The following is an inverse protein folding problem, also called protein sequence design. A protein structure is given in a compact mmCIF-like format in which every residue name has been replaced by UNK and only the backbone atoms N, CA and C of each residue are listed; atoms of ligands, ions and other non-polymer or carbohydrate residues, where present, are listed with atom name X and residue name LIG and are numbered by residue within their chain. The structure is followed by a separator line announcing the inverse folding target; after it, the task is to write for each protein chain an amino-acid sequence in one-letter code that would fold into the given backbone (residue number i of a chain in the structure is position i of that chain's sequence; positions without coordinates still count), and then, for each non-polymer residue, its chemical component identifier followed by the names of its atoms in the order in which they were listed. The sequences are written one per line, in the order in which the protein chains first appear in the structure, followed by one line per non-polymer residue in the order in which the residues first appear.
data_IF_845981316525
#
_entry.id   IF_845981316525
#
_cell.length_a   1.000
_cell.length_b   1.000
_cell.length_c   1.000
_cell.angle_alpha   90.00
_cell.angle_beta   90.00
_cell.angle_gamma   90.00
#
_symmetry.space_group_name_H-M   'P 1'
#
loop_
_entity.id
_entity.type
_entity.pdbx_description
1 polymer ?
#
# COMPACT_ATOMS: atom_id res chain seq x y z
N UNK A 1 -19.11 -12.76 -4.32
CA UNK A 1 -17.52 -12.22 -4.30
C UNK A 1 -16.73 -12.91 -5.05
N UNK A 2 -15.95 -13.70 -4.06
CA UNK A 2 -14.52 -14.55 -3.99
C UNK A 2 -14.92 -15.23 -5.82
N UNK A 3 -16.30 -16.16 -5.62
CA UNK A 3 -16.86 -16.91 -6.94
C UNK A 3 -16.93 -15.94 -8.16
N UNK A 4 -17.57 -15.00 -8.00
CA UNK A 4 -17.54 -13.43 -9.11
C UNK A 4 -16.30 -13.03 -9.97
N UNK A 5 -15.10 -12.72 -8.66
CA UNK A 5 -14.38 -12.24 -8.99
C UNK A 5 -13.49 -13.53 -9.51
N UNK A 6 -13.61 -14.52 -9.13
CA UNK A 6 -12.58 -15.70 -9.81
C UNK A 6 -13.42 -15.92 -11.13
N UNK A 7 -14.51 -16.00 -11.13
CA UNK A 7 -15.36 -16.48 -12.70
C UNK A 7 -15.06 -15.55 -13.74
N UNK A 8 -14.94 -14.13 -13.02
CA UNK A 8 -14.54 -13.22 -14.24
C UNK A 8 -12.80 -12.67 -14.29
N UNK A 9 -12.39 -14.35 -13.72
CA UNK A 9 -10.16 -13.79 -13.98
C UNK A 9 -9.63 -12.61 -13.53
N UNK A 10 -10.48 -12.02 -12.11
CA UNK A 10 -10.03 -11.15 -11.12
C UNK A 10 -9.49 -11.64 -9.89
N UNK A 11 -8.30 -10.84 -9.66
CA UNK A 11 -8.21 -11.10 -8.39
C UNK A 11 -8.73 -10.15 -7.14
N UNK A 12 -9.20 -11.43 -6.09
CA UNK A 12 -9.93 -10.20 -4.93
C UNK A 12 -8.70 -9.90 -3.94
N UNK A 13 -8.40 -8.80 -3.63
CA UNK A 13 -7.62 -7.75 -3.11
C UNK A 13 -8.10 -7.94 -1.71
N UNK A 14 -7.65 -8.59 -0.52
CA UNK A 14 -8.05 -8.25 0.66
C UNK A 14 -7.64 -7.27 1.58
N UNK A 15 -8.68 -6.33 2.05
CA UNK A 15 -8.11 -5.15 3.03
C UNK A 15 -8.18 -5.74 3.96
N UNK A 16 -6.78 -5.40 5.11
CA UNK A 16 -6.89 -5.31 6.56
C UNK A 16 -6.45 -4.02 7.05
N UNK A 17 -6.77 -3.91 8.59
CA UNK A 17 -6.89 -2.45 8.89
C UNK A 17 -6.08 -3.06 10.65
N UNK A 18 -5.56 -2.39 11.36
CA UNK A 18 -5.12 -2.29 12.74
C UNK A 18 -6.57 -2.80 13.43
N UNK A 19 -7.19 -1.88 13.30
CA UNK A 19 -8.92 -2.72 13.87
C UNK A 19 -9.43 -3.78 13.67
N UNK A 20 -8.66 -4.54 12.51
CA UNK A 20 -9.18 -5.64 12.06
C UNK A 20 -9.24 -6.59 13.03
N UNK A 21 -10.12 -7.75 13.69
CA UNK A 21 -10.31 -8.48 14.75
C UNK A 21 -9.28 -9.49 14.62
N UNK A 22 -8.38 -10.15 14.90
CA UNK A 22 -7.58 -11.57 14.80
C UNK A 22 -8.42 -12.44 14.00
N UNK A 23 -9.13 -12.85 14.37
CA UNK A 23 -9.83 -14.19 13.41
C UNK A 23 -10.59 -13.44 12.25
N UNK A 24 -10.55 -12.57 12.19
CA UNK A 24 -11.11 -11.80 10.58
C UNK A 24 -10.19 -11.67 9.91
N UNK A 25 -8.55 -11.11 10.50
CA UNK A 25 -7.78 -11.45 9.88
C UNK A 25 -7.19 -12.27 8.90
N UNK A 26 -7.20 -13.63 9.66
CA UNK A 26 -6.87 -14.78 9.09
C UNK A 26 -7.89 -14.91 8.22
N UNK A 27 -9.26 -15.18 8.31
CA UNK A 27 -10.22 -15.46 7.27
C UNK A 27 -9.87 -14.59 6.11
N UNK A 28 -9.81 -13.22 6.00
CA UNK A 28 -9.48 -12.28 4.41
C UNK A 28 -8.32 -12.85 4.30
N UNK A 29 -6.77 -13.26 4.81
CA UNK A 29 -5.58 -13.25 4.50
C UNK A 29 -6.40 -14.70 3.29
N UNK A 30 -7.16 -15.75 3.80
CA UNK A 30 -6.92 -17.34 3.47
C UNK A 30 -7.89 -16.89 1.92
N UNK A 31 -8.63 -16.17 1.70
CA UNK A 31 -9.34 -15.17 1.08
C UNK A 31 -9.52 -14.49 0.21
N UNK A 32 -8.09 -14.00 0.24
CA UNK A 32 -7.13 -13.04 -0.86
C UNK A 32 -6.47 -13.77 -1.85
N UNK A 33 -6.13 -13.05 -2.92
CA UNK A 33 -5.71 -13.21 -4.19
C UNK A 33 -4.95 -11.79 -4.84
N UNK A 34 -3.61 -12.17 -5.33
CA UNK A 34 -2.60 -11.58 -5.72
C UNK A 34 -1.85 -10.77 -4.65
N UNK A 35 -2.69 -9.97 -3.54
CA UNK A 35 -2.02 -9.40 -2.71
C UNK A 35 -2.86 -8.70 -1.54
N UNK A 36 -2.42 -8.77 0.04
CA UNK A 36 -3.26 -8.52 1.02
C UNK A 36 -3.00 -6.51 1.00
N UNK A 37 -4.10 -6.12 0.92
CA UNK A 37 -3.91 -4.57 1.21
C UNK A 37 -3.69 -4.26 2.87
N UNK A 38 -2.58 -4.44 3.76
CA UNK A 38 -2.76 -3.62 4.84
C UNK A 38 -3.09 -2.42 4.80
N UNK A 39 -3.86 -1.58 5.73
CA UNK A 39 -4.10 0.07 5.75
C UNK A 39 -3.74 0.30 6.46
N UNK A 40 -2.87 1.41 7.08
CA UNK A 40 -2.26 2.11 8.52
C UNK A 40 -3.91 3.09 8.74
N UNK A 41 -4.60 2.66 9.25
CA UNK A 41 -6.00 3.97 9.52
C UNK A 41 -5.37 5.30 10.67
N UNK A 42 -3.80 5.33 10.98
CA UNK A 42 -3.34 5.81 12.51
C UNK A 42 -3.24 7.55 11.19
N UNK A 43 -4.24 8.03 10.96
CA UNK A 43 -4.45 9.52 11.16
C UNK A 43 -4.21 10.16 9.75
N UNK A 44 -5.04 10.77 9.13
CA UNK A 44 -5.26 11.98 8.18
C UNK A 44 -4.45 13.39 8.33
N UNK A 45 -3.55 13.27 9.83
CA UNK A 45 -2.94 13.95 9.93
C UNK A 45 -1.32 13.66 10.16
N UNK A 46 -0.78 14.84 9.19
CA UNK A 46 1.00 14.79 9.03
C UNK A 46 1.80 13.39 8.41
N UNK A 47 2.56 14.14 7.26
CA UNK A 47 3.40 13.52 6.95
C UNK A 47 4.43 12.24 7.92
N UNK A 48 3.90 11.40 8.22
CA UNK A 48 4.67 10.19 8.90
C UNK A 48 5.98 10.02 8.37
N UNK A 49 7.08 10.42 8.96
CA UNK A 49 8.93 9.97 8.44
C UNK A 49 9.17 8.27 8.63
N UNK A 50 8.26 8.28 8.96
CA UNK A 50 8.27 6.96 9.72
C UNK A 50 7.54 5.76 10.02
N UNK A 51 7.39 4.62 9.82
CA UNK A 51 6.90 3.13 9.68
C UNK A 51 6.36 2.57 11.25
N UNK A 52 4.96 2.74 11.51
CA UNK A 52 4.77 2.83 12.81
C UNK A 52 4.92 1.30 13.32
N UNK A 53 5.78 1.23 14.19
CA UNK A 53 6.24 -0.58 14.97
C UNK A 53 5.02 -1.44 15.19
N UNK A 54 3.63 -0.63 15.62
CA UNK A 54 2.78 -1.50 15.22
C UNK A 54 2.14 -2.24 14.24
N UNK A 55 2.52 -1.81 12.86
CA UNK A 55 2.52 -1.92 11.27
C UNK A 55 3.30 -3.10 10.97
N UNK A 56 4.48 -2.75 11.45
CA UNK A 56 5.75 -4.07 11.63
C UNK A 56 5.27 -5.24 12.48
N UNK A 57 4.74 -5.34 13.74
CA UNK A 57 4.31 -6.70 14.31
C UNK A 57 2.69 -7.34 13.48
N UNK A 58 2.18 -6.16 12.91
CA UNK A 58 0.85 -6.87 12.31
C UNK A 58 1.18 -7.66 11.33
N UNK A 59 2.22 -7.00 10.24
CA UNK A 59 2.50 -7.87 9.28
C UNK A 59 3.49 -8.84 9.77
N UNK A 60 4.04 -8.92 10.70
CA UNK A 60 5.21 -10.08 10.75
C UNK A 60 3.92 -11.01 11.56
N UNK A 61 2.87 -11.03 12.11
CA UNK A 61 1.98 -11.69 12.55
C UNK A 61 1.14 -12.44 11.48
N UNK A 62 0.47 -11.56 10.35
CA UNK A 62 -0.25 -11.49 9.26
C UNK A 62 0.70 -12.86 8.43
N UNK A 63 1.86 -12.28 7.94
CA UNK A 63 2.90 -13.26 7.46
C UNK A 63 2.45 -14.92 8.31
N UNK A 64 2.36 -14.51 9.55
CA UNK A 64 2.35 -16.51 9.78
C UNK A 64 0.88 -17.02 9.50
N UNK A 65 -0.05 -16.33 9.16
CA UNK A 65 -1.16 -17.27 8.56
C UNK A 65 -1.56 -17.11 6.98
N UNK A 66 -0.82 -16.68 6.00
CA UNK A 66 -0.33 -16.53 4.82
C UNK A 66 0.41 -16.74 4.12
N UNK A 67 0.60 -17.00 2.88
CA UNK A 67 2.25 -16.51 1.77
C UNK A 67 1.44 -15.72 0.87
N UNK A 68 0.49 -15.20 0.99
CA UNK A 68 0.00 -14.47 0.28
C UNK A 68 0.64 -13.03 0.26
N UNK A 69 1.45 -12.66 -0.51
CA UNK A 69 2.33 -10.82 -0.89
C UNK A 69 1.37 -10.16 0.00
N UNK A 70 1.89 -9.19 1.27
CA UNK A 70 1.36 -8.19 2.12
C UNK A 70 1.85 -7.07 1.19
N UNK A 71 1.06 -5.96 1.21
CA UNK A 71 1.39 -4.67 0.15
C UNK A 71 0.93 -3.68 1.53
N UNK A 72 1.37 -2.62 2.03
CA UNK A 72 1.70 -1.66 3.23
C UNK A 72 0.73 -0.02 2.37
N UNK A 73 0.00 0.16 2.64
CA UNK A 73 -0.37 1.91 2.85
C UNK A 73 -0.68 2.91 3.88
N UNK A 74 -0.26 3.94 4.29
CA UNK A 74 0.08 4.64 5.30
C UNK A 74 0.26 6.17 5.12
N UNK A 75 0.39 6.53 4.02
CA UNK A 75 0.73 7.56 3.88
C UNK A 75 1.92 7.82 3.04
N UNK A 76 2.64 7.26 2.61
CA UNK A 76 3.64 6.99 2.18
C UNK A 76 4.11 8.04 0.94
N UNK A 77 5.32 9.22 0.83
CA UNK A 77 5.67 10.33 0.34
C UNK A 77 6.53 10.51 -0.35
N UNK A 78 7.20 9.54 0.14
CA UNK A 78 9.00 9.93 -0.08
C UNK A 78 9.51 8.37 -0.35
N UNK A 79 10.69 8.45 -1.01
CA UNK A 79 11.62 7.19 -1.08
C UNK A 79 12.11 6.58 -0.26
N UNK A 80 12.10 7.14 1.13
CA UNK A 80 12.96 6.77 2.36
C UNK A 80 11.89 5.94 3.11
N UNK A 81 10.51 6.32 3.23
CA UNK A 81 9.36 5.39 3.71
C UNK A 81 9.04 4.58 2.69
N UNK A 82 9.30 4.25 1.08
CA UNK A 82 9.01 3.68 0.79
C UNK A 82 10.16 2.20 1.19
N UNK A 83 11.15 2.54 1.02
CA UNK A 83 12.37 1.95 1.64
C UNK A 83 12.11 0.97 3.20
N UNK A 84 11.77 1.73 3.80
CA UNK A 84 11.37 1.37 5.26
C UNK A 84 10.23 0.17 4.94
N UNK A 85 8.86 0.32 4.44
CA UNK A 85 7.88 -0.36 4.30
C UNK A 85 8.63 -1.63 3.61
N UNK A 86 9.33 -1.45 2.16
CA UNK A 86 10.30 -2.44 1.34
C UNK A 86 10.82 -3.62 2.70
N UNK A 87 11.32 -2.98 3.73
CA UNK A 87 11.87 -4.11 4.81
C UNK A 87 10.95 -4.98 5.21
N UNK A 88 9.82 -4.83 5.42
CA UNK A 88 8.97 -5.64 6.27
C UNK A 88 7.60 -5.94 5.27
N UNK A 89 7.52 -5.64 4.32
CA UNK A 89 6.19 -5.70 3.52
C UNK A 89 6.99 -6.15 1.82
N UNK A 90 6.13 -6.67 1.31
CA UNK A 90 6.53 -7.65 -0.19
C UNK A 90 6.04 -6.20 -1.02
N UNK A 91 5.26 -4.77 -0.50
CA UNK A 91 5.19 -3.62 -1.64
C UNK A 91 4.34 -2.36 -0.96
N UNK A 92 4.56 -1.40 -1.42
CA UNK A 92 4.27 -0.36 -0.72
C UNK A 92 3.25 0.35 -1.87
N UNK A 93 2.07 0.60 -1.30
CA UNK A 93 0.99 1.73 -1.79
C UNK A 93 1.36 2.96 -1.92
N UNK A 94 1.28 3.77 -2.77
CA UNK A 94 1.10 5.18 -2.88
C UNK A 94 0.33 5.90 -3.46
N UNK A 95 -0.65 6.75 -2.42
CA UNK A 95 -1.99 7.23 -3.74
C UNK A 95 -1.84 8.50 -3.36
N UNK A 96 -2.05 9.20 -1.91
CA UNK A 96 -2.27 10.84 -2.03
C UNK A 96 -0.86 11.56 -2.39
N UNK A 97 0.26 11.17 -2.87
CA UNK A 97 1.81 11.95 -2.63
C UNK A 97 1.13 12.05 -4.16
N UNK A 98 0.60 11.07 -4.72
CA UNK A 98 0.90 11.21 -6.71
C UNK A 98 -0.42 11.92 -6.78
N UNK A 99 -1.71 11.76 -6.06
CA UNK A 99 -2.74 12.28 -6.26
C UNK A 99 -2.98 14.25 -6.18
N UNK A 100 -1.82 13.98 -4.93
CA UNK A 100 -1.80 15.47 -4.92
C UNK A 100 -0.70 16.16 -5.98
N UNK A 101 0.58 15.59 -6.06
CA UNK A 101 1.63 16.05 -7.31
C UNK A 101 0.60 16.30 -8.81
N UNK A 102 -0.56 15.65 -8.50
CA UNK A 102 -1.16 15.76 -10.19
C UNK A 102 -2.14 17.01 -9.89
N UNK A 103 -2.73 17.08 -8.58
CA UNK A 103 -3.71 18.23 -7.92
C UNK A 103 -2.63 19.63 -7.74
N UNK A 104 -1.50 19.75 -7.39
CA UNK A 104 -0.89 20.81 -7.45
C UNK A 104 -0.28 21.06 -8.91
N UNK A 105 -0.45 20.73 -9.88
CA UNK A 105 0.21 20.72 -11.28
C UNK A 105 -0.90 20.60 -12.29
N UNK A 106 -2.45 20.62 -11.91
CA UNK A 106 -3.79 20.97 -12.52
C UNK A 106 -3.94 22.02 -13.74
N UNK A 107 -3.09 23.05 -13.75
CA UNK A 107 -3.00 24.12 -14.77
C UNK A 107 -1.83 24.00 -15.53
N UNK A 108 -1.16 22.96 -15.69
CA UNK A 108 -0.17 22.61 -16.78
C UNK A 108 -1.41 21.79 -17.51
N UNK A 109 -0.15 21.48 -18.69
CA UNK A 109 -0.80 20.23 -20.11
C UNK A 109 -0.41 19.24 -19.68
N UNK A 110 -1.52 18.03 -19.76
CA UNK A 110 -1.65 16.97 -19.07
C UNK A 110 -0.37 16.13 -19.37
N UNK A 111 0.52 16.06 -20.70
CA UNK A 111 1.96 15.06 -20.80
C UNK A 111 3.02 16.34 -19.50
N UNK A 112 2.84 17.41 -19.69
CA UNK A 112 3.95 17.70 -18.36
C UNK A 112 3.37 17.46 -16.92
N UNK A 113 2.23 17.17 -17.07
CA UNK A 113 1.79 16.60 -15.54
C UNK A 113 2.34 14.83 -15.83
N UNK A 114 1.93 14.33 -16.45
CA UNK A 114 2.39 12.64 -16.78
C UNK A 114 4.17 12.52 -16.45
N UNK A 115 4.88 13.61 -17.33
CA UNK A 115 6.22 13.89 -16.99
C UNK A 115 6.60 13.70 -15.64
N UNK A 116 5.91 14.65 -14.71
CA UNK A 116 6.37 15.15 -13.72
C UNK A 116 6.02 13.85 -12.52
N UNK A 117 4.83 13.53 -12.78
CA UNK A 117 4.83 12.06 -12.04
C UNK A 117 5.29 10.69 -11.96
N UNK A 118 5.53 10.77 -13.27
CA UNK A 118 6.62 9.31 -13.95
C UNK A 118 7.90 9.84 -13.16
N UNK A 119 8.54 10.98 -12.93
CA UNK A 119 9.66 11.29 -12.35
C UNK A 119 9.43 11.09 -10.83
N UNK A 120 8.52 11.70 -10.04
CA UNK A 120 8.60 11.17 -8.92
C UNK A 120 8.14 9.75 -8.86
N UNK A 121 7.62 8.68 -9.34
CA UNK A 121 7.15 7.63 -9.29
C UNK A 121 8.49 6.90 -9.62
N UNK A 122 9.72 7.08 -10.46
CA UNK A 122 10.99 6.26 -10.70
C UNK A 122 11.91 6.92 -9.35
N UNK A 123 11.61 8.44 -8.51
CA UNK A 123 12.49 8.46 -7.39
C UNK A 123 12.18 7.64 -6.22
N UNK A 124 10.51 7.53 -6.09
CA UNK A 124 10.00 6.50 -5.05
C UNK A 124 10.75 4.91 -5.45
N UNK A 125 11.33 4.85 -6.62
CA UNK A 125 11.30 3.20 -6.59
C UNK A 125 13.16 3.08 -6.74
N UNK A 126 13.94 4.30 -6.57
CA UNK A 126 15.42 4.67 -6.50
C UNK A 126 15.88 3.27 -5.09
N UNK A 127 15.41 3.40 -3.86
CA UNK A 127 15.94 2.35 -3.19
C UNK A 127 15.37 1.10 -3.37
N UNK A 128 14.64 0.89 -4.17
CA UNK A 128 14.08 -0.77 -4.23
C UNK A 128 15.15 -1.16 -5.95
N UNK A 129 15.82 -0.59 -6.06
CA UNK A 129 16.64 -1.31 -7.31
C UNK A 129 18.21 -1.37 -7.14
#
# INVERSE_FOLDING_TARGET
MEPIAAEAGLSLIGLIAPTTPPARRVEIAARSRGFIYYISVAGITGERTALPAATIDAVAELRRHTDTPICVGFGISNADTVAEVCRVADGAIVGSAIVHRITDLKDRPPAAVAKDVGAFVAELMKPLS
#
